data_IF_699992788236
#
_entry.id   IF_699992788236
#
_cell.length_a   1.000
_cell.length_b   1.000
_cell.length_c   1.000
_cell.angle_alpha   90.00
_cell.angle_beta   90.00
_cell.angle_gamma   90.00
#
_symmetry.space_group_name_H-M   'P 1'
#
loop_
_entity.id
_entity.type
_entity.pdbx_description
1 polymer ?
#
# COMPACT_ATOMS: atom_id res chain seq x y z
N UNK A 1 10.18 -29.00 -24.29
CA UNK A 1 9.00 -28.06 -23.52
C UNK A 1 9.62 -26.68 -22.67
N UNK A 2 9.74 -25.53 -22.92
CA UNK A 2 10.22 -24.54 -22.52
C UNK A 2 9.76 -24.28 -21.05
N UNK A 3 10.26 -24.31 -19.72
CA UNK A 3 10.15 -23.45 -18.71
C UNK A 3 9.95 -22.45 -18.77
N UNK A 4 8.90 -21.65 -18.77
CA UNK A 4 9.17 -20.18 -18.59
C UNK A 4 9.38 -20.05 -17.06
N UNK A 5 10.47 -19.26 -17.12
CA UNK A 5 10.75 -18.92 -15.62
C UNK A 5 9.76 -17.85 -15.67
N UNK A 6 9.02 -18.48 -14.10
CA UNK A 6 8.11 -17.00 -13.49
C UNK A 6 8.53 -15.93 -12.72
N UNK A 7 9.01 -14.69 -12.97
CA UNK A 7 9.12 -13.72 -12.22
C UNK A 7 8.69 -12.87 -11.86
N UNK A 8 7.65 -13.24 -10.34
CA UNK A 8 6.56 -12.77 -10.44
C UNK A 8 7.23 -10.99 -9.45
N UNK A 9 6.27 -9.94 -10.00
CA UNK A 9 6.41 -8.67 -9.90
C UNK A 9 6.78 -8.58 -8.03
N UNK A 10 8.05 -7.87 -7.92
CA UNK A 10 8.52 -7.77 -6.77
C UNK A 10 8.68 -6.21 -5.98
N UNK A 11 7.68 -5.84 -5.12
CA UNK A 11 8.04 -4.62 -4.17
C UNK A 11 8.84 -5.03 -2.87
N UNK A 12 10.24 -4.03 -2.81
CA UNK A 12 10.73 -3.79 -1.62
C UNK A 12 10.40 -2.77 -0.49
N UNK A 13 9.31 -2.17 -1.22
CA UNK A 13 8.97 -0.66 0.01
C UNK A 13 10.25 0.00 0.18
N UNK A 14 11.21 0.41 -0.77
CA UNK A 14 12.19 1.43 -0.72
C UNK A 14 11.45 2.55 -0.80
N UNK A 15 10.65 2.40 -2.04
CA UNK A 15 9.92 3.66 -3.16
C UNK A 15 8.64 3.50 -2.88
N UNK A 16 7.98 4.58 -1.98
CA UNK A 16 6.53 4.36 -1.85
C UNK A 16 5.58 5.54 -2.41
N UNK A 17 6.28 5.86 -3.50
CA UNK A 17 5.71 7.05 -4.23
C UNK A 17 4.58 6.06 -5.04
N UNK A 18 3.10 6.89 -5.00
CA UNK A 18 1.50 6.48 -5.34
C UNK A 18 2.10 5.60 -6.56
N UNK A 19 2.68 6.45 -7.82
CA UNK A 19 3.26 5.51 -9.09
C UNK A 19 3.79 4.30 -9.27
N UNK A 20 4.38 4.44 -8.47
CA UNK A 20 4.98 3.03 -7.60
C UNK A 20 4.52 1.53 -7.33
N UNK A 21 3.73 2.45 -6.48
CA UNK A 21 2.75 1.46 -5.64
C UNK A 21 1.14 0.66 -6.78
N UNK A 22 1.25 1.62 -7.41
CA UNK A 22 -0.21 1.05 -8.42
C UNK A 22 0.70 0.64 -9.72
N UNK A 23 1.57 0.93 -9.92
CA UNK A 23 2.45 0.26 -11.03
C UNK A 23 3.05 -1.29 -10.68
N UNK A 24 3.00 -1.67 -9.21
CA UNK A 24 3.41 -2.73 -8.64
C UNK A 24 1.92 -3.59 -8.67
N UNK A 25 1.03 -3.07 -8.40
CA UNK A 25 -0.28 -3.37 -8.34
C UNK A 25 -1.30 -3.59 -9.49
N UNK A 26 -0.95 -3.02 -10.25
CA UNK A 26 -1.57 -2.93 -11.83
C UNK A 26 -0.84 -4.36 -12.70
N UNK A 27 0.66 -4.63 -12.36
CA UNK A 27 1.37 -5.78 -12.73
C UNK A 27 1.10 -6.97 -12.15
N UNK A 28 0.41 -7.00 -10.42
CA UNK A 28 -0.03 -8.31 -9.53
C UNK A 28 -1.46 -8.37 -10.43
N UNK A 29 -2.29 -7.58 -10.73
CA UNK A 29 -3.68 -7.61 -11.34
C UNK A 29 -3.35 -8.28 -12.83
N UNK A 30 -2.40 -7.93 -13.96
CA UNK A 30 -2.05 -8.48 -14.69
C UNK A 30 -1.70 -9.95 -14.73
N UNK A 31 -0.84 -10.17 -13.75
CA UNK A 31 -0.49 -11.43 -13.41
C UNK A 31 -1.67 -12.45 -13.18
N UNK A 32 -2.77 -12.11 -12.09
CA UNK A 32 -3.20 -12.82 -11.37
C UNK A 32 -4.59 -13.30 -12.62
N UNK A 33 -4.59 -12.34 -13.69
CA UNK A 33 -5.57 -12.79 -14.74
C UNK A 33 -4.43 -13.50 -16.01
N UNK A 34 -3.99 -13.11 -16.36
CA UNK A 34 -3.30 -14.33 -17.10
C UNK A 34 -2.75 -15.52 -16.93
N UNK A 35 -2.62 -15.94 -15.12
CA UNK A 35 -2.73 -17.11 -14.60
C UNK A 35 -4.25 -17.36 -13.85
N UNK A 36 -5.32 -16.95 -14.59
CA UNK A 36 -6.73 -17.27 -13.81
C UNK A 36 -6.79 -17.35 -12.07
N UNK A 37 -5.89 -16.68 -11.59
CA UNK A 37 -5.83 -16.45 -9.99
C UNK A 37 -6.91 -16.89 -9.58
N UNK A 38 -7.40 -17.56 -8.38
CA UNK A 38 -8.21 -17.65 -7.58
C UNK A 38 -8.48 -16.07 -6.66
N UNK A 39 -9.48 -15.77 -6.26
CA UNK A 39 -9.72 -14.71 -5.36
C UNK A 39 -9.10 -15.05 -4.06
N UNK A 40 -9.10 -16.35 -3.19
CA UNK A 40 -8.44 -16.14 -2.10
C UNK A 40 -7.17 -16.73 -2.00
N UNK A 41 -6.51 -16.44 -2.97
CA UNK A 41 -5.31 -17.44 -3.41
C UNK A 41 -4.42 -15.59 -3.76
N UNK A 42 -4.81 -15.17 -4.38
CA UNK A 42 -4.79 -13.57 -4.78
C UNK A 42 -3.67 -12.77 -3.34
N UNK A 43 -4.54 -12.57 -2.82
CA UNK A 43 -3.44 -11.52 -1.52
C UNK A 43 -2.57 -12.46 -0.73
N UNK A 44 -2.92 -14.07 -0.71
CA UNK A 44 -1.27 -14.94 -0.43
C UNK A 44 -0.12 -14.93 -1.08
N UNK A 45 -0.40 -14.84 -2.37
CA UNK A 45 0.58 -14.39 -3.70
C UNK A 45 1.43 -13.48 -3.85
N UNK A 46 0.38 -11.88 -3.15
CA UNK A 46 0.81 -10.62 -3.60
C UNK A 46 1.73 -10.41 -2.35
N UNK A 47 1.34 -10.99 -1.17
CA UNK A 47 2.03 -10.76 0.30
C UNK A 47 3.43 -11.86 0.00
N UNK A 48 3.10 -12.92 -0.81
CA UNK A 48 4.72 -13.19 -0.85
C UNK A 48 5.68 -12.66 -1.68
N UNK A 49 5.48 -11.67 -2.75
CA UNK A 49 5.95 -10.57 -3.28
C UNK A 49 6.80 -9.37 -2.84
N UNK A 50 5.72 -9.36 -1.71
CA UNK A 50 6.43 -8.17 -0.68
C UNK A 50 8.18 -9.20 -0.30
N UNK A 51 8.77 -7.85 -0.38
CA UNK A 51 10.08 -7.76 -0.11
C UNK A 51 10.54 -7.09 1.41
N UNK A 52 11.54 -7.01 2.41
CA UNK A 52 12.33 -5.82 3.07
C UNK A 52 11.40 -5.27 3.74
N UNK A 53 11.26 -3.85 3.59
CA UNK A 53 10.38 -3.02 4.04
C UNK A 53 9.10 -3.22 3.94
N UNK A 54 8.61 -3.50 2.93
CA UNK A 54 7.43 -4.18 2.92
C UNK A 54 6.62 -5.30 3.37
N UNK A 55 7.62 -6.31 3.16
CA UNK A 55 7.32 -7.26 4.29
C UNK A 55 7.13 -7.57 5.51
N UNK A 56 8.49 -5.98 5.97
CA UNK A 56 8.44 -6.10 7.36
C UNK A 56 6.85 -5.12 8.05
N UNK A 57 6.74 -3.98 6.92
CA UNK A 57 5.29 -3.82 6.83
C UNK A 57 4.16 -4.73 7.53
N UNK A 58 3.49 -5.42 6.78
CA UNK A 58 2.94 -6.24 6.28
C UNK A 58 2.91 -7.27 7.51
N UNK A 59 3.85 -7.69 7.85
CA UNK A 59 3.73 -8.58 9.38
C UNK A 59 3.66 -7.69 10.33
N UNK A 60 4.09 -6.18 10.17
CA UNK A 60 3.86 -5.23 11.66
C UNK A 60 2.38 -4.76 11.55
N UNK A 61 1.13 -5.25 10.53
CA UNK A 61 -0.22 -4.87 10.18
C UNK A 61 -0.88 -5.88 10.44
N UNK A 62 -0.30 -7.58 10.32
CA UNK A 62 -0.81 -8.28 10.83
C UNK A 62 -0.57 -8.65 12.01
N UNK A 63 0.60 -8.28 13.21
CA UNK A 63 0.50 -8.08 14.61
C UNK A 63 0.25 -7.70 15.31
N UNK A 64 -0.51 -5.87 14.62
CA UNK A 64 -1.33 -5.41 15.06
C UNK A 64 -2.44 -5.19 14.96
N UNK A 65 -3.13 -6.33 14.66
CA UNK A 65 -4.73 -6.12 13.69
C UNK A 65 -5.79 -5.62 14.58
N UNK A 66 -5.60 -4.55 14.14
CA UNK A 66 -7.28 -3.80 14.84
C UNK A 66 -8.77 -5.02 14.52
N UNK A 67 -9.12 -5.16 15.84
CA UNK A 67 -10.50 -5.74 15.58
C UNK A 67 -11.32 -5.33 14.29
N UNK A 68 -11.73 -4.44 14.14
CA UNK A 68 -11.77 -3.66 13.12
C UNK A 68 -11.42 -3.88 11.73
N UNK A 69 -10.75 -4.88 11.54
CA UNK A 69 -10.07 -5.00 10.14
C UNK A 69 -10.75 -6.46 9.77
N UNK A 70 -11.07 -6.82 8.92
CA UNK A 70 -11.94 -8.27 8.46
C UNK A 70 -10.81 -9.30 8.81
N UNK A 71 -11.10 -10.60 9.42
CA UNK A 71 -10.35 -11.74 8.90
C UNK A 71 -9.47 -12.07 7.90
N UNK A 72 -8.25 -12.03 7.80
CA UNK A 72 -7.45 -12.17 7.19
C UNK A 72 -8.05 -13.52 5.68
N UNK A 73 -8.29 -14.22 6.57
CA UNK A 73 -8.80 -15.45 5.82
C UNK A 73 -10.00 -15.24 5.05
N UNK A 74 -10.11 -14.99 3.41
CA UNK A 74 -11.07 -14.29 3.07
C UNK A 74 -11.17 -13.56 2.27
N UNK A 75 -10.33 -12.70 2.91
CA UNK A 75 -9.50 -11.16 2.19
C UNK A 75 -9.93 -10.79 0.75
N UNK A 76 -10.64 -10.43 0.28
CA UNK A 76 -10.32 -10.04 -1.43
C UNK A 76 -8.96 -9.17 -1.85
N UNK A 77 -8.43 -9.82 -2.79
CA UNK A 77 -7.69 -8.86 -3.36
C UNK A 77 -7.98 -7.27 -3.17
N UNK A 78 -8.93 -6.54 -3.78
CA UNK A 78 -9.48 -5.26 -3.69
C UNK A 78 -9.25 -4.74 -2.35
N UNK A 79 -9.99 -5.35 -1.02
CA UNK A 79 -9.89 -4.76 0.20
C UNK A 79 -7.93 -5.07 0.76
N UNK A 80 -7.69 -6.03 0.26
CA UNK A 80 -5.97 -5.79 0.51
C UNK A 80 -5.55 -4.65 0.14
N UNK A 81 -5.82 -4.03 -1.29
CA UNK A 81 -5.25 -3.17 -2.41
C UNK A 81 -5.67 -2.22 -1.35
N UNK A 82 -6.79 -1.57 -1.07
CA UNK A 82 -7.32 -0.70 -0.46
C UNK A 82 -5.96 -0.21 1.02
N UNK A 83 -6.22 -1.26 1.80
CA UNK A 83 -5.53 -1.63 2.74
C UNK A 83 -3.81 -0.95 2.50
N UNK A 84 -3.56 -1.50 1.67
CA UNK A 84 -2.23 -1.42 1.28
C UNK A 84 -1.91 0.04 0.48
N UNK A 85 -2.64 0.47 -0.17
CA UNK A 85 -2.34 1.76 -0.28
C UNK A 85 -2.44 3.07 0.48
N UNK A 86 -3.99 2.66 1.19
CA UNK A 86 -4.37 4.07 1.88
C UNK A 86 -3.62 3.73 3.72
N UNK A 87 -2.84 2.66 3.68
CA UNK A 87 -2.41 2.85 5.06
C UNK A 87 -0.98 3.81 5.45
N UNK A 88 -0.37 3.75 4.81
CA UNK A 88 0.82 4.49 4.77
C UNK A 88 1.74 5.14 4.00
N UNK A 89 1.00 5.32 2.63
CA UNK A 89 1.59 6.52 1.57
C UNK A 89 0.55 7.85 2.25
N UNK A 90 -0.72 7.76 1.93
CA UNK A 90 -1.59 9.28 2.39
C UNK A 90 -1.43 9.29 3.72
N UNK A 91 -1.21 8.37 4.78
CA UNK A 91 -1.19 9.25 6.03
C UNK A 91 0.12 9.55 6.40
N UNK A 92 1.71 8.96 5.42
CA UNK A 92 2.96 9.71 5.68
C UNK A 92 2.98 10.49 4.83
N UNK A 93 2.20 10.94 3.47
CA UNK A 93 1.96 12.41 3.29
C UNK A 93 0.96 13.72 3.54
N UNK A 94 0.40 13.01 4.21
CA UNK A 94 -0.64 14.08 5.58
C UNK A 94 0.74 14.56 6.78
N UNK A 95 1.27 13.29 7.04
CA UNK A 95 1.73 13.56 8.04
C UNK A 95 3.09 14.62 7.94
N UNK A 96 3.73 14.53 6.66
CA UNK A 96 4.83 14.87 5.84
C UNK A 96 4.27 16.05 5.34
N UNK A 97 3.00 16.44 5.37
CA UNK A 97 2.07 18.05 4.92
C UNK A 97 2.11 18.76 6.68
N UNK A 98 1.47 17.97 7.20
CA UNK A 98 1.70 18.35 8.55
C UNK A 98 2.92 19.32 9.38
N UNK A 99 4.03 18.32 9.05
CA UNK A 99 5.45 18.49 9.57
C UNK A 99 5.74 19.70 9.10
N UNK A 100 5.73 19.59 7.24
CA UNK A 100 6.67 21.06 7.19
C UNK A 100 5.20 22.29 6.79
N UNK A 101 4.34 22.08 7.36
CA UNK A 101 3.29 23.03 7.37
C UNK A 101 3.91 23.94 8.68
N UNK A 102 4.35 24.97 8.20
CA UNK A 102 4.68 26.36 9.31
C UNK A 102 4.25 27.17 8.86
N UNK A 103 4.17 28.43 9.29
CA UNK A 103 2.82 29.32 9.41
C UNK A 103 4.02 30.54 8.62
N UNK A 104 5.39 30.87 9.04
CA UNK A 104 6.23 31.71 8.01
C UNK A 104 5.62 33.22 8.22
N UNK A 105 5.50 33.58 6.73
CA UNK A 105 5.14 35.32 6.98
C UNK A 105 3.58 35.64 6.79
N UNK A 106 3.08 34.49 6.52
CA UNK A 106 1.15 34.04 6.36
C UNK A 106 0.55 34.63 7.66
N UNK A 107 -0.40 35.32 7.47
CA UNK A 107 -1.37 35.45 8.25
C UNK A 107 -2.10 34.24 9.54
N UNK A 108 -2.35 34.57 10.62
CA UNK A 108 -3.00 33.28 11.47
C UNK A 108 -4.01 32.98 10.79
N UNK A 109 -4.86 33.38 9.98
CA UNK A 109 -5.92 33.10 9.09
C UNK A 109 -5.69 32.21 7.92
N UNK A 110 -4.85 32.54 7.48
CA UNK A 110 -4.64 31.87 6.16
C UNK A 110 -3.78 30.39 6.72
N UNK A 111 -3.01 30.48 7.28
CA UNK A 111 -2.38 29.03 7.71
C UNK A 111 -3.75 28.37 8.51
N UNK A 112 -4.31 28.66 9.76
CA UNK A 112 -5.85 28.03 10.25
C UNK A 112 -6.48 27.32 9.23
N UNK A 113 -6.87 28.06 8.07
CA UNK A 113 -7.38 27.80 6.59
C UNK A 113 -6.58 26.30 6.12
N UNK A 114 -5.25 26.54 5.63
CA UNK A 114 -5.05 25.54 5.14
C UNK A 114 -4.38 24.61 5.72
N UNK A 115 -4.08 24.59 7.59
CA UNK A 115 -4.29 23.62 8.53
C UNK A 115 -5.59 22.68 8.43
N UNK A 116 -6.68 23.38 8.24
CA UNK A 116 -8.23 22.88 8.46
C UNK A 116 -8.05 21.97 7.14
N UNK A 117 -7.76 21.75 6.23
CA UNK A 117 -7.51 21.56 4.82
C UNK A 117 -6.70 20.54 4.43
N UNK A 118 -6.32 20.04 5.38
CA UNK A 118 -4.87 19.20 5.75
C UNK A 118 -5.93 18.10 6.94
#
# INVERSE_FOLDING_TARGET
MTFIEFDPPIFDGENVDSWIVETWIDSMETLFEELSTLERDKVPLAVYCLKQSAKAWWKGIRRNRSPSIPPWHGMSFGDWNFLFTSSDSEKRKLQDKFRKLRQGDRSVREYEREFSLL
#
